data_IF_653123318774
#
_entry.id   IF_653123318774
#
_cell.length_a   1.000
_cell.length_b   1.000
_cell.length_c   1.000
_cell.angle_alpha   90.00
_cell.angle_beta   90.00
_cell.angle_gamma   90.00
#
_symmetry.space_group_name_H-M   'P 1'
#
loop_
_entity.id
_entity.type
_entity.pdbx_description
1 polymer ?
#
# COMPACT_ATOMS: atom_id res chain seq x y z
N UNK A 1 -17.71 0.30 28.84
CA UNK A 1 -17.50 1.13 30.02
C UNK A 1 -18.78 1.02 30.98
N UNK A 2 -18.70 1.01 32.60
CA UNK A 2 -20.44 1.16 33.56
C UNK A 2 -20.11 2.83 33.69
N UNK A 3 -21.39 3.34 33.33
CA UNK A 3 -22.51 4.63 33.70
C UNK A 3 -21.21 5.31 35.22
N UNK A 4 -20.81 4.38 36.08
CA UNK A 4 -20.24 4.64 37.46
C UNK A 4 -18.47 4.76 36.91
N UNK A 5 -18.18 4.88 36.01
CA UNK A 5 -16.74 4.42 35.45
C UNK A 5 -16.43 5.68 35.30
N UNK A 6 -17.28 6.05 34.09
CA UNK A 6 -17.55 7.15 33.28
C UNK A 6 -17.86 8.69 33.58
N UNK A 7 -18.89 8.19 34.88
CA UNK A 7 -18.97 9.47 35.74
C UNK A 7 -17.77 10.07 36.46
N UNK A 8 -16.95 8.90 37.00
CA UNK A 8 -15.93 9.29 38.00
C UNK A 8 -14.79 10.24 36.71
N UNK A 9 -14.62 9.40 35.68
CA UNK A 9 -14.05 10.02 34.73
C UNK A 9 -14.33 11.56 34.55
N UNK A 10 -15.13 11.85 33.80
CA UNK A 10 -15.92 13.23 33.93
C UNK A 10 -15.93 13.80 35.33
N UNK A 11 -16.00 13.57 36.32
CA UNK A 11 -15.93 14.19 37.49
C UNK A 11 -17.59 14.47 37.79
N UNK A 12 -18.44 13.93 37.70
CA UNK A 12 -19.96 14.24 37.72
C UNK A 12 -20.21 12.77 38.88
N UNK A 13 -21.35 13.13 38.71
CA UNK A 13 -22.29 11.83 39.86
C UNK A 13 -23.29 11.15 38.88
N UNK A 14 -22.89 9.61 38.94
CA UNK A 14 -23.23 8.86 38.22
C UNK A 14 -24.89 8.74 37.80
N UNK A 15 -25.84 9.32 38.93
CA UNK A 15 -27.07 9.92 38.51
C UNK A 15 -27.36 11.05 37.82
N UNK A 16 -25.90 11.82 37.69
CA UNK A 16 -26.26 12.99 36.88
C UNK A 16 -25.97 13.15 35.48
N UNK A 17 -25.18 12.04 35.00
CA UNK A 17 -24.74 11.33 34.22
C UNK A 17 -26.17 10.24 33.15
N UNK A 18 -26.66 9.80 33.64
CA UNK A 18 -27.70 8.80 33.54
C UNK A 18 -28.80 10.24 33.38
N UNK A 19 -28.82 11.32 33.74
CA UNK A 19 -30.24 11.44 33.79
C UNK A 19 -29.81 12.45 32.19
N UNK A 20 -28.72 12.79 32.03
CA UNK A 20 -28.46 14.22 30.75
C UNK A 20 -28.34 12.99 29.29
N UNK A 21 -27.98 11.77 30.10
CA UNK A 21 -28.31 10.82 28.87
C UNK A 21 -30.04 10.66 28.70
N UNK A 22 -30.80 10.35 29.48
CA UNK A 22 -32.16 10.37 29.08
C UNK A 22 -32.55 11.24 28.59
N UNK A 23 -32.26 12.47 29.00
CA UNK A 23 -32.61 13.66 28.50
C UNK A 23 -32.25 13.72 26.97
N UNK A 24 -31.16 13.27 26.35
CA UNK A 24 -30.44 13.88 25.09
C UNK A 24 -30.44 12.27 24.76
N UNK A 25 -31.46 11.22 24.69
CA UNK A 25 -31.39 10.12 24.59
C UNK A 25 -31.26 9.55 22.61
N UNK A 26 -32.01 10.56 21.92
CA UNK A 26 -31.42 10.72 20.49
C UNK A 26 -30.22 10.66 20.31
N UNK A 27 -29.23 11.01 21.03
CA UNK A 27 -27.73 11.47 20.50
C UNK A 27 -26.96 9.30 21.22
N UNK A 28 -27.45 8.91 21.72
CA UNK A 28 -27.01 8.08 22.07
C UNK A 28 -28.23 6.24 21.31
N UNK A 29 -28.06 6.24 20.81
CA UNK A 29 -28.39 4.66 20.00
C UNK A 29 -27.76 3.41 20.25
N UNK A 30 -28.54 2.49 20.21
CA UNK A 30 -28.03 1.12 20.58
C UNK A 30 -26.76 0.91 20.26
N UNK A 31 -25.81 1.12 19.59
CA UNK A 31 -24.62 1.15 19.55
C UNK A 31 -23.70 1.85 20.22
N UNK A 32 -24.25 2.63 20.94
CA UNK A 32 -23.17 4.01 22.06
C UNK A 32 -23.19 3.58 23.16
N UNK A 33 -24.86 3.31 23.71
CA UNK A 33 -25.16 2.02 24.82
C UNK A 33 -26.26 1.36 25.27
N UNK A 34 -26.33 0.52 26.08
CA UNK A 34 -27.38 -0.33 26.53
C UNK A 34 -27.67 -0.84 27.73
N UNK A 35 -28.33 -0.70 28.47
CA UNK A 35 -28.39 -1.14 29.86
C UNK A 35 -28.10 -2.44 30.23
N UNK A 36 -27.73 -3.16 31.24
CA UNK A 36 -27.16 -4.22 31.46
C UNK A 36 -28.26 -4.86 32.10
N UNK A 37 -28.56 -6.60 31.72
CA UNK A 37 -29.88 -7.33 32.42
C UNK A 37 -29.26 -7.70 33.99
N UNK A 38 -29.98 -7.81 34.37
CA UNK A 38 -29.90 -8.53 36.02
C UNK A 38 -29.25 -9.47 36.14
N UNK A 39 -29.29 -10.87 35.03
CA UNK A 39 -28.41 -11.63 34.77
C UNK A 39 -26.91 -11.26 34.43
N UNK A 40 -26.32 -10.41 33.39
CA UNK A 40 -25.19 -10.08 32.59
C UNK A 40 -24.45 -9.23 34.52
N UNK A 41 -25.51 -8.18 35.15
CA UNK A 41 -25.64 -7.95 35.85
C UNK A 41 -24.43 -8.68 36.91
N UNK A 42 -25.10 -9.54 37.26
CA UNK A 42 -24.82 -10.66 38.25
C UNK A 42 -23.93 -11.18 38.16
N UNK A 43 -23.36 -12.08 36.85
CA UNK A 43 -22.13 -12.55 36.59
C UNK A 43 -21.07 -11.24 36.35
N UNK A 44 -20.99 -10.08 36.04
CA UNK A 44 -19.93 -9.11 35.91
C UNK A 44 -19.59 -8.95 37.45
N UNK A 45 -20.68 -9.26 38.69
CA UNK A 45 -20.56 -8.58 39.70
C UNK A 45 -20.24 -9.29 40.80
N UNK A 46 -20.20 -10.96 40.29
CA UNK A 46 -19.17 -11.96 41.15
C UNK A 46 -17.88 -12.01 40.50
N UNK A 47 -18.01 -11.57 38.81
CA UNK A 47 -16.40 -12.15 38.87
C UNK A 47 -15.13 -10.71 38.82
N UNK A 48 -15.46 -9.40 39.15
CA UNK A 48 -15.17 -8.21 39.69
C UNK A 48 -15.13 -8.38 41.05
N UNK A 49 -13.81 -8.06 41.59
CA UNK A 49 -14.20 -7.41 43.14
C UNK A 49 -15.08 -6.00 42.96
N UNK A 50 -16.09 -6.06 42.95
CA UNK A 50 -17.09 -5.01 42.95
C UNK A 50 -17.87 -4.72 44.68
N UNK A 51 -18.09 -3.38 45.33
CA UNK A 51 -18.77 -3.65 46.19
C UNK A 51 -19.97 -4.43 46.50
N UNK A 52 -19.96 -4.95 47.87
CA UNK A 52 -20.27 -6.08 48.84
C UNK A 52 -21.94 -5.80 47.84
N UNK A 53 -22.55 -7.06 47.82
CA UNK A 53 -24.09 -7.17 47.35
C UNK A 53 -25.21 -6.50 48.36
N UNK A 54 -24.62 -5.79 49.16
CA UNK A 54 -25.11 -5.03 49.75
C UNK A 54 -25.23 -3.44 50.05
N UNK A 55 -24.29 -3.04 49.15
CA UNK A 55 -23.62 -1.95 48.82
C UNK A 55 -24.03 -1.18 47.31
N UNK A 56 -25.01 -2.07 46.64
CA UNK A 56 -25.28 -1.58 45.27
C UNK A 56 -26.89 -1.43 45.14
N UNK A 57 -26.47 -0.31 44.50
CA UNK A 57 -28.03 0.30 44.12
C UNK A 57 -29.03 -0.49 43.65
N UNK A 58 -29.86 -0.69 44.89
CA UNK A 58 -31.23 -1.84 44.32
C UNK A 58 -32.45 -1.68 43.47
N UNK A 59 -32.22 -0.49 43.08
CA UNK A 59 -32.96 0.08 42.20
C UNK A 59 -33.14 0.21 40.81
N UNK A 60 -32.21 0.49 39.90
CA UNK A 60 -31.47 0.35 38.69
C UNK A 60 -30.46 -0.04 38.18
N UNK A 61 -30.33 -0.61 37.06
CA UNK A 61 -29.48 -1.45 36.72
C UNK A 61 -28.40 -0.89 35.66
N UNK A 62 -27.24 -0.63 35.84
CA UNK A 62 -26.38 0.01 35.38
C UNK A 62 -26.25 0.68 33.94
N UNK A 63 -25.77 1.58 32.95
CA UNK A 63 -26.17 1.40 31.76
C UNK A 63 -24.60 1.41 31.58
N UNK A 64 -24.05 0.72 30.10
CA UNK A 64 -23.09 0.29 29.59
C UNK A 64 -23.00 1.39 28.47
N UNK A 65 -21.76 1.77 28.35
CA UNK A 65 -21.05 2.42 26.90
C UNK A 65 -19.94 2.08 26.51
N UNK A 66 -19.89 2.20 25.15
CA UNK A 66 -18.87 1.57 24.11
C UNK A 66 -17.68 3.15 24.43
N UNK A 67 -17.38 2.59 23.26
CA UNK A 67 -16.06 4.06 23.48
C UNK A 67 -16.68 5.64 22.93
N UNK A 68 -17.63 4.79 21.67
CA UNK A 68 -18.22 6.28 20.78
C UNK A 68 -19.53 7.01 22.01
N UNK A 69 -19.71 6.13 22.38
CA UNK A 69 -21.04 6.41 23.47
C UNK A 69 -19.76 6.97 24.67
N UNK A 70 -19.02 6.97 25.35
CA UNK A 70 -18.32 7.49 26.07
C UNK A 70 -17.75 8.86 25.42
N UNK A 71 -17.48 8.78 23.97
CA UNK A 71 -17.38 10.27 23.36
C UNK A 71 -18.18 11.20 23.66
N UNK A 72 -19.42 10.51 23.32
CA UNK A 72 -20.45 11.52 23.23
C UNK A 72 -21.02 11.97 24.46
N UNK A 73 -20.87 11.42 25.85
CA UNK A 73 -20.89 12.25 26.89
C UNK A 73 -20.13 13.41 26.87
N UNK A 74 -18.67 13.78 26.57
CA UNK A 74 -18.27 15.02 26.07
C UNK A 74 -19.39 16.11 25.89
N UNK A 75 -19.94 16.22 24.94
CA UNK A 75 -21.13 16.89 24.23
C UNK A 75 -22.23 17.30 24.67
N UNK A 76 -22.39 16.25 26.30
CA UNK A 76 -23.39 16.19 26.73
C UNK A 76 -23.64 16.70 28.29
N UNK A 77 -22.29 16.42 29.02
CA UNK A 77 -22.03 16.59 29.96
C UNK A 77 -21.80 18.47 30.53
N UNK A 78 -21.45 18.63 31.46
CA UNK A 78 -20.99 19.68 31.92
C UNK A 78 -20.33 19.59 33.28
N UNK A 79 -19.29 19.57 32.64
CA UNK A 79 -17.70 19.56 33.40
C UNK A 79 -16.54 19.89 32.83
N UNK A 80 -15.66 20.33 33.95
CA UNK A 80 -13.95 20.88 32.65
C UNK A 80 -13.77 19.57 32.10
N UNK A 81 -13.41 18.49 32.29
CA UNK A 81 -12.89 17.18 31.66
C UNK A 81 -13.70 17.21 30.26
N UNK A 82 -15.41 17.14 30.43
CA UNK A 82 -16.25 16.89 29.09
C UNK A 82 -15.47 18.28 28.29
N UNK A 83 -15.71 19.24 28.19
CA UNK A 83 -15.39 20.35 27.66
C UNK A 83 -14.10 20.61 27.05
N UNK A 84 -13.26 20.25 27.74
CA UNK A 84 -11.83 20.05 27.25
C UNK A 84 -11.63 18.32 26.16
N UNK A 85 -12.01 17.38 26.64
CA UNK A 85 -12.48 16.34 25.76
C UNK A 85 -13.18 16.61 24.35
N UNK A 86 -13.88 17.24 24.72
CA UNK A 86 -14.89 17.60 23.58
C UNK A 86 -13.74 18.41 22.53
N UNK A 87 -13.54 19.77 22.63
CA UNK A 87 -12.25 20.52 22.34
C UNK A 87 -11.41 19.35 21.79
N UNK A 88 -10.84 18.80 22.51
CA UNK A 88 -9.65 17.54 21.99
C UNK A 88 -10.32 16.35 20.97
N UNK A 89 -11.31 16.03 20.78
CA UNK A 89 -12.07 15.30 20.09
C UNK A 89 -12.34 15.90 18.50
N UNK A 90 -13.12 17.58 18.86
CA UNK A 90 -13.07 18.23 17.39
C UNK A 90 -11.99 18.21 16.76
N UNK A 91 -11.01 18.72 17.31
CA UNK A 91 -9.38 19.27 16.93
C UNK A 91 -8.96 17.49 16.15
N UNK A 92 -8.88 16.94 17.06
CA UNK A 92 -8.28 15.26 16.50
C UNK A 92 -9.27 15.42 14.87
N UNK A 93 -10.50 15.20 15.31
CA UNK A 93 -11.26 14.99 13.88
C UNK A 93 -10.66 15.76 12.78
N UNK A 94 -10.77 17.27 12.91
CA UNK A 94 -10.05 18.19 11.88
C UNK A 94 -8.69 17.98 11.46
N UNK A 95 -7.92 17.57 12.19
CA UNK A 95 -6.35 17.32 12.02
C UNK A 95 -6.32 15.84 11.43
N UNK A 96 -7.36 14.70 11.76
CA UNK A 96 -7.32 13.24 11.24
C UNK A 96 -7.53 13.92 9.65
N UNK A 97 -8.88 14.79 9.06
CA UNK A 97 -9.41 14.59 8.17
C UNK A 97 -8.36 15.59 6.86
N UNK A 98 -7.97 16.45 7.74
CA UNK A 98 -6.90 17.70 7.06
C UNK A 98 -5.31 16.18 6.71
N UNK A 99 -5.36 15.34 7.83
CA UNK A 99 -3.88 14.37 7.10
C UNK A 99 -4.57 13.39 5.90
N UNK A 100 -6.01 13.49 6.02
CA UNK A 100 -6.36 12.28 4.79
C UNK A 100 -6.70 13.38 3.20
N UNK A 101 -6.82 14.44 3.49
CA UNK A 101 -7.11 15.30 2.71
C UNK A 101 -5.73 15.66 1.93
N UNK A 102 -4.67 16.30 3.01
CA UNK A 102 -3.22 16.56 2.61
C UNK A 102 -2.16 15.09 2.34
N UNK A 103 -3.19 13.92 2.38
CA UNK A 103 -2.29 12.88 1.92
C UNK A 103 -2.22 12.54 0.50
N UNK A 104 -1.36 13.24 0.15
CA UNK A 104 -0.76 13.38 -1.19
C UNK A 104 -0.84 11.65 -1.98
N UNK A 105 -1.14 10.83 -1.45
CA UNK A 105 -1.74 9.44 -1.98
C UNK A 105 -2.48 9.68 -3.33
N UNK A 106 -3.17 10.18 -3.35
CA UNK A 106 -3.81 10.34 -4.67
C UNK A 106 -2.83 10.89 -5.98
N UNK A 107 -2.26 12.02 -5.12
CA UNK A 107 -1.70 12.55 -6.44
C UNK A 107 0.03 12.05 -6.71
N UNK A 108 0.71 11.46 -5.57
CA UNK A 108 1.79 10.65 -5.92
C UNK A 108 1.38 9.51 -6.47
N UNK A 109 0.52 9.18 -6.51
CA UNK A 109 -0.04 7.62 -7.22
C UNK A 109 -0.31 8.21 -8.62
N UNK A 110 -1.17 9.34 -9.21
CA UNK A 110 -1.05 9.88 -10.78
C UNK A 110 0.36 10.05 -11.18
N UNK A 111 0.97 10.49 -10.41
CA UNK A 111 2.17 11.16 -10.65
C UNK A 111 2.94 9.82 -11.07
N UNK A 112 3.38 9.13 -10.07
CA UNK A 112 4.06 7.16 -10.59
C UNK A 112 3.37 6.83 -11.92
N UNK A 113 1.87 6.82 -11.80
CA UNK A 113 1.30 6.41 -12.85
C UNK A 113 2.18 7.07 -14.24
N UNK A 114 1.78 7.95 -14.02
CA UNK A 114 2.37 8.81 -15.56
C UNK A 114 3.81 8.59 -15.86
N UNK A 115 4.64 8.49 -14.52
CA UNK A 115 6.17 8.46 -14.66
C UNK A 115 6.42 6.82 -15.44
N UNK A 116 5.45 5.50 -14.91
CA UNK A 116 5.77 4.84 -15.43
C UNK A 116 4.99 4.53 -17.33
N UNK A 117 4.00 5.19 -17.16
CA UNK A 117 3.58 5.45 -18.75
C UNK A 117 4.97 5.83 -19.78
N UNK A 118 5.35 6.78 -19.54
CA UNK A 118 6.86 7.34 -19.98
C UNK A 118 7.33 6.27 -20.61
N UNK A 119 8.13 5.73 -18.85
CA UNK A 119 9.26 4.60 -19.47
C UNK A 119 8.74 3.71 -20.43
N UNK A 120 7.72 3.35 -20.00
CA UNK A 120 6.99 1.85 -20.83
C UNK A 120 7.10 2.78 -22.65
N UNK A 121 6.76 4.01 -22.53
CA UNK A 121 6.93 4.51 -24.15
C UNK A 121 8.75 4.49 -24.92
N UNK A 122 9.35 5.17 -23.94
CA UNK A 122 10.83 5.11 -24.33
C UNK A 122 11.10 3.76 -24.12
N UNK A 123 11.23 2.36 -23.16
CA UNK A 123 11.24 1.33 -23.65
C UNK A 123 11.15 0.62 -24.70
N UNK A 124 9.59 0.69 -24.96
CA UNK A 124 9.63 0.79 -26.53
C UNK A 124 9.81 1.12 -27.64
N UNK A 125 10.24 2.71 -27.70
CA UNK A 125 11.37 3.07 -28.56
C UNK A 125 12.96 2.38 -29.18
N UNK A 126 13.28 2.26 -27.67
CA UNK A 126 14.35 1.77 -27.47
C UNK A 126 14.62 0.08 -28.40
N UNK A 127 13.55 -0.39 -27.87
CA UNK A 127 12.98 -2.09 -28.06
C UNK A 127 13.54 -1.97 -29.88
N UNK A 128 12.29 -1.11 -30.00
CA UNK A 128 12.16 -0.75 -31.85
C UNK A 128 13.06 -0.28 -32.67
N UNK A 129 14.14 0.43 -31.99
CA UNK A 129 15.30 1.04 -32.77
C UNK A 129 16.27 -0.58 -32.86
N UNK A 130 16.36 -1.07 -31.53
CA UNK A 130 17.14 -2.45 -31.22
C UNK A 130 16.81 -3.77 -32.17
N UNK A 131 15.20 -3.75 -32.56
CA UNK A 131 14.65 -4.43 -34.06
C UNK A 131 15.10 -4.10 -35.32
N UNK A 132 15.04 -2.48 -35.53
CA UNK A 132 15.64 -2.18 -36.59
C UNK A 132 17.36 -2.59 -36.88
N UNK A 133 17.88 -2.11 -35.57
CA UNK A 133 19.44 -2.63 -36.17
C UNK A 133 19.88 -4.26 -36.18
N UNK A 134 18.85 -5.19 -35.73
CA UNK A 134 19.10 -6.37 -35.62
C UNK A 134 18.68 -7.20 -36.99
N UNK A 135 17.33 -6.56 -37.50
CA UNK A 135 17.12 -7.01 -38.90
C UNK A 135 18.49 -6.15 -40.09
N UNK A 136 18.94 -5.17 -40.44
CA UNK A 136 19.85 -4.37 -40.85
C UNK A 136 21.30 -5.06 -40.87
N UNK A 137 21.58 -6.01 -39.69
CA UNK A 137 22.80 -6.46 -39.10
C UNK A 137 22.75 -8.04 -39.84
N UNK A 138 21.19 -8.43 -39.86
CA UNK A 138 20.80 -9.67 -40.19
C UNK A 138 20.93 -9.94 -41.88
N UNK A 139 20.19 -8.73 -42.53
CA UNK A 139 20.62 -8.63 -44.14
C UNK A 139 22.00 -8.90 -44.32
N UNK A 140 23.11 -7.58 -43.47
CA UNK A 140 24.50 -7.45 -43.53
C UNK A 140 24.80 -9.01 -43.48
N UNK A 141 25.00 -9.82 -42.89
CA UNK A 141 25.71 -11.13 -42.36
C UNK A 141 24.99 -12.11 -43.22
N UNK A 142 23.65 -12.27 -44.32
CA UNK A 142 23.18 -12.57 -45.63
C UNK A 142 24.15 -12.57 -46.49
N UNK A 143 24.28 -11.44 -46.85
CA UNK A 143 24.89 -10.67 -48.00
C UNK A 143 26.61 -11.41 -48.38
N UNK A 144 27.11 -10.85 -46.59
CA UNK A 144 28.22 -11.49 -46.50
C UNK A 144 28.41 -13.38 -47.22
N UNK A 145 27.55 -13.70 -46.65
CA UNK A 145 27.63 -15.22 -46.42
C UNK A 145 27.00 -15.86 -47.91
N UNK A 146 26.56 -14.58 -48.87
CA UNK A 146 26.43 -15.38 -50.25
C UNK A 146 27.31 -15.03 -50.88
N UNK A 147 28.01 -13.28 -50.82
CA UNK A 147 29.25 -13.29 -51.71
C UNK A 147 30.28 -14.30 -51.24
N UNK A 148 30.41 -14.79 -49.69
CA UNK A 148 31.30 -16.24 -50.01
C UNK A 148 31.73 -17.03 -50.57
N UNK A 149 29.83 -17.35 -50.59
CA UNK A 149 29.35 -18.71 -51.48
C UNK A 149 29.96 -18.24 -52.62
N UNK A 150 29.32 -17.33 -53.54
CA UNK A 150 30.44 -16.68 -54.55
C UNK A 150 31.60 -16.91 -54.95
N UNK A 151 32.66 -16.55 -53.77
CA UNK A 151 33.52 -16.33 -53.81
C UNK A 151 34.28 -17.95 -53.80
N UNK A 152 33.97 -18.78 -52.94
CA UNK A 152 34.16 -19.87 -53.24
C UNK A 152 33.83 -21.31 -54.44
N UNK A 153 32.66 -20.52 -55.36
CA UNK A 153 32.28 -21.54 -55.95
C UNK A 153 33.16 -21.09 -57.57
N UNK A 154 33.51 -19.40 -57.42
CA UNK A 154 34.55 -19.14 -58.15
C UNK A 154 35.77 -19.71 -58.09
N UNK A 155 36.38 -19.81 -56.83
CA UNK A 155 38.20 -20.73 -56.48
C UNK A 155 37.57 -21.78 -56.80
N UNK A 156 36.60 -22.53 -57.04
CA UNK A 156 36.45 -23.96 -57.09
C UNK A 156 36.77 -24.18 -58.93
N UNK A 157 36.41 -22.88 -59.94
CA UNK A 157 36.59 -23.29 -60.89
C UNK A 157 38.12 -22.98 -61.44
N UNK A 158 38.62 -21.85 -60.56
CA UNK A 158 39.81 -21.62 -60.71
C UNK A 158 40.72 -22.62 -60.68
N UNK A 159 40.44 -23.93 -59.56
CA UNK A 159 41.34 -24.92 -59.32
C UNK A 159 41.30 -25.51 -60.50
N UNK A 160 40.37 -25.54 -61.83
CA UNK A 160 40.64 -26.18 -63.21
C UNK A 160 41.34 -24.89 -64.17
N UNK A 161 42.57 -24.04 -63.36
CA UNK A 161 43.13 -23.90 -64.33
C UNK A 161 44.62 -23.91 -63.76
N UNK A 162 44.37 -25.28 -62.81
CA UNK A 162 45.52 -26.10 -62.17
C UNK A 162 46.76 -26.08 -63.06
N UNK A 163 46.83 -25.75 -64.40
CA UNK A 163 48.07 -25.72 -65.61
C UNK A 163 48.82 -24.53 -65.68
N UNK A 164 49.19 -23.84 -64.75
CA UNK A 164 49.95 -22.92 -65.05
C UNK A 164 51.31 -23.22 -64.85
N UNK A 165 52.09 -22.79 -66.11
CA UNK A 165 53.71 -22.90 -66.04
C UNK A 165 54.12 -22.73 -64.77
N UNK A 166 55.15 -23.35 -64.43
CA UNK A 166 56.01 -23.04 -63.23
C UNK A 166 57.13 -21.92 -63.89
N UNK A 167 57.29 -20.48 -63.36
CA UNK A 167 57.61 -19.35 -63.18
C UNK A 167 58.71 -19.36 -62.28
N UNK A 168 60.13 -20.08 -62.43
CA UNK A 168 61.11 -19.82 -61.45
C UNK A 168 62.41 -20.41 -61.97
N UNK A 169 63.38 -20.02 -61.01
CA UNK A 169 64.80 -20.08 -61.64
C UNK A 169 65.63 -21.48 -62.44
N UNK A 170 65.96 -21.49 -63.18
CA UNK A 170 66.75 -22.45 -63.45
C UNK A 170 67.74 -22.72 -62.31
N UNK A 171 67.65 -24.00 -61.69
CA UNK A 171 68.56 -24.18 -60.92
C UNK A 171 70.12 -24.98 -62.01
N UNK A 172 71.36 -24.56 -61.21
CA UNK A 172 72.72 -24.73 -62.36
C UNK A 172 72.50 -26.51 -62.37
N UNK A 173 72.96 -26.91 -63.03
CA UNK A 173 73.86 -28.44 -63.21
C UNK A 173 74.85 -27.80 -63.13
N UNK A 174 75.14 -28.81 -61.91
CA UNK A 174 77.01 -29.69 -61.81
C UNK A 174 76.94 -30.26 -62.43
N UNK A 175 78.25 -29.36 -63.12
CA UNK A 175 78.98 -29.90 -63.88
C UNK A 175 80.74 -29.85 -63.19
N UNK A 176 81.69 -30.63 -63.16
CA UNK A 176 82.46 -31.32 -62.31
C UNK A 176 83.28 -30.29 -62.97
N UNK A 177 84.62 -29.55 -61.97
CA UNK A 177 85.89 -29.48 -61.96
C UNK A 177 86.46 -27.92 -61.22
#
# INVERSE_FOLDING_TARGET
>A
MLDRDIAAFYGVETKRLNEKVKRNARRFPNDFMFQLTEQEWSLISSQFVMTSRMKRPKKSLPYAFTELGALMLSSVLRSPVADETSIKITRAFVAMRQMLTFSTLPEKVVTLAQELYKLKEEVNEILADQNDINESTRAQLDAISTALAELQASRSQDATLKNRRPIGFIQPKEDEE
#
